data_IF_545105172663
#
_entry.id   IF_545105172663
#
_cell.length_a   1.000
_cell.length_b   1.000
_cell.length_c   1.000
_cell.angle_alpha   90.00
_cell.angle_beta   90.00
_cell.angle_gamma   90.00
#
_symmetry.space_group_name_H-M   'P 1'
#
loop_
_entity.id
_entity.type
_entity.pdbx_description
1 polymer ?
#
# COMPACT_ATOMS: atom_id res chain seq x y z
N UNK A 1 -16.49 -10.68 0.12
CA UNK A 1 -15.96 -9.32 0.81
C UNK A 1 -14.17 -9.73 1.06
N UNK A 2 -13.38 -8.69 1.04
CA UNK A 2 -12.17 -9.06 1.46
C UNK A 2 -11.79 -9.11 2.98
N UNK A 3 -10.82 -9.86 3.09
CA UNK A 3 -10.38 -10.47 4.31
C UNK A 3 -8.77 -9.89 4.52
N UNK A 4 -8.62 -9.67 5.63
CA UNK A 4 -6.92 -9.63 6.65
C UNK A 4 -7.11 -10.65 6.70
N UNK A 5 -6.08 -11.45 6.38
CA UNK A 5 -5.79 -12.63 7.47
C UNK A 5 -4.79 -12.30 8.35
N UNK A 6 -4.12 -12.81 9.66
CA UNK A 6 -2.80 -12.83 10.03
C UNK A 6 -1.49 -12.42 9.03
N UNK A 7 -1.55 -13.61 8.03
CA UNK A 7 -0.51 -13.44 7.40
C UNK A 7 1.34 -13.83 7.83
N UNK A 8 1.92 -13.27 7.34
CA UNK A 8 3.35 -13.21 7.53
C UNK A 8 3.56 -12.30 7.07
N UNK A 9 5.21 -11.90 6.95
CA UNK A 9 6.14 -11.12 6.39
C UNK A 9 5.93 -10.59 5.17
N UNK A 10 5.17 -11.35 4.04
CA UNK A 10 4.95 -11.09 2.74
C UNK A 10 4.22 -10.99 2.57
N UNK A 11 2.46 -11.25 3.40
CA UNK A 11 1.38 -10.94 3.26
C UNK A 11 0.57 -10.85 4.33
N UNK A 12 -0.74 -10.23 4.33
CA UNK A 12 -1.67 -9.98 5.20
C UNK A 12 -1.49 -9.21 6.44
N UNK A 13 -2.01 -9.43 7.55
CA UNK A 13 -1.34 -8.08 8.62
C UNK A 13 -0.64 -8.26 9.16
N UNK A 14 0.39 -9.03 9.28
CA UNK A 14 1.75 -8.77 9.73
C UNK A 14 2.32 -8.20 8.74
N UNK A 15 2.72 -8.28 7.43
CA UNK A 15 3.33 -7.41 6.45
C UNK A 15 2.53 -6.29 6.74
N UNK A 16 1.47 -5.95 6.55
CA UNK A 16 0.66 -4.68 6.28
C UNK A 16 1.26 -3.87 7.30
N UNK A 17 1.10 -4.41 8.98
CA UNK A 17 1.70 -3.67 10.02
C UNK A 17 3.06 -3.18 9.98
N UNK A 18 4.31 -4.33 9.75
CA UNK A 18 5.79 -4.13 9.52
C UNK A 18 6.00 -3.36 8.51
N UNK A 19 5.24 -3.30 7.26
CA UNK A 19 5.64 -2.08 6.22
C UNK A 19 4.71 -0.88 6.17
N UNK A 20 3.95 -0.79 7.18
CA UNK A 20 2.51 0.26 6.77
C UNK A 20 2.27 1.21 7.84
N UNK A 21 1.97 0.25 8.96
CA UNK A 21 1.84 0.87 10.52
C UNK A 21 3.40 1.34 11.28
N UNK A 22 3.54 0.14 11.90
CA UNK A 22 4.97 0.23 12.78
C UNK A 22 6.15 0.45 12.02
N UNK A 23 6.12 -0.13 10.74
CA UNK A 23 7.22 0.84 9.98
C UNK A 23 8.85 -0.18 10.45
N UNK A 24 8.64 -1.99 10.78
CA UNK A 24 9.78 -2.52 11.26
C UNK A 24 9.66 -3.42 10.78
N UNK A 25 9.53 -3.53 9.62
CA UNK A 25 9.71 -4.85 8.58
C UNK A 25 11.24 -4.82 8.57
N UNK A 26 11.89 -5.66 8.76
CA UNK A 26 13.52 -5.96 8.12
C UNK A 26 13.86 -5.68 7.24
N UNK A 27 12.90 -5.52 5.83
CA UNK A 27 13.86 -4.64 4.75
C UNK A 27 13.40 -3.01 4.32
N UNK A 28 13.21 -2.98 5.18
CA UNK A 28 12.95 -1.63 5.57
C UNK A 28 11.15 -1.36 5.30
N UNK A 29 10.62 -0.11 5.77
CA UNK A 29 9.13 0.51 5.81
C UNK A 29 8.99 0.86 3.85
N UNK A 30 7.63 0.87 3.80
CA UNK A 30 7.24 1.47 2.55
C UNK A 30 6.34 2.91 3.05
N UNK A 31 5.35 3.18 2.23
CA UNK A 31 4.41 4.59 2.61
C UNK A 31 3.85 3.98 4.25
N UNK A 32 4.02 4.90 5.04
CA UNK A 32 3.03 4.84 5.89
C UNK A 32 1.54 5.70 6.45
N UNK A 33 1.11 5.06 6.87
CA UNK A 33 -0.63 4.90 7.23
C UNK A 33 -0.44 6.00 8.63
N UNK A 34 -1.24 6.92 9.02
CA UNK A 34 -0.95 8.06 9.98
C UNK A 34 -0.65 6.79 11.50
N UNK A 35 0.10 7.49 12.34
CA UNK A 35 0.42 6.64 13.56
C UNK A 35 -0.83 6.25 14.39
N UNK A 36 -0.92 5.07 15.06
CA UNK A 36 -1.64 4.54 15.53
C UNK A 36 -2.67 4.14 14.95
N UNK A 37 -2.50 3.81 13.28
CA UNK A 37 -3.79 3.33 12.43
C UNK A 37 -3.72 1.70 12.95
N UNK A 38 -5.02 1.20 13.09
CA UNK A 38 -5.54 -0.15 13.96
C UNK A 38 -6.27 -1.17 12.84
N UNK A 39 -5.82 -2.21 12.58
CA UNK A 39 -6.10 -3.16 12.38
C UNK A 39 -7.71 -3.05 11.53
N UNK A 40 -8.74 -2.70 12.60
CA UNK A 40 -10.55 -2.44 12.29
C UNK A 40 -10.43 -1.38 11.39
N UNK A 41 -9.79 -0.07 11.70
CA UNK A 41 -9.12 0.90 10.23
C UNK A 41 -8.95 0.27 8.73
N UNK A 42 -7.86 -0.46 8.58
CA UNK A 42 -7.47 -0.92 7.77
C UNK A 42 -8.55 -1.85 7.36
N UNK A 43 -9.06 -2.87 7.96
CA UNK A 43 -10.13 -4.06 7.03
C UNK A 43 -11.26 -3.26 6.37
N UNK A 44 -12.07 -2.41 7.27
CA UNK A 44 -12.85 -1.43 6.62
C UNK A 44 -12.39 -0.54 5.52
N UNK A 45 -11.30 -0.14 5.41
CA UNK A 45 -10.48 0.75 4.33
C UNK A 45 -10.23 -0.38 2.99
N UNK A 46 -10.11 -1.24 3.50
CA UNK A 46 -10.32 -2.63 2.69
C UNK A 46 -11.38 -2.97 1.59
N UNK A 47 -12.45 -3.16 2.85
CA UNK A 47 -13.83 -3.26 2.26
C UNK A 47 -13.81 -2.00 1.10
N UNK A 48 -14.15 -0.78 1.54
CA UNK A 48 -14.54 -0.04 1.10
C UNK A 48 -13.70 0.26 -0.53
N UNK A 49 -12.64 0.47 -0.32
CA UNK A 49 -11.34 0.19 -1.93
C UNK A 49 -11.47 -0.63 -2.69
N UNK A 50 -12.00 -2.17 -2.23
CA UNK A 50 -12.69 -3.30 -3.04
C UNK A 50 -14.00 -3.03 -3.58
N UNK A 51 -14.95 -2.12 -2.59
CA UNK A 51 -16.16 -2.42 -3.17
C UNK A 51 -16.30 -1.23 -4.26
N UNK A 52 -15.59 -0.18 -3.82
CA UNK A 52 -16.14 0.66 -4.47
C UNK A 52 -14.86 1.81 -5.24
N UNK A 53 -13.44 1.26 -5.04
CA UNK A 53 -12.15 1.58 -6.05
C UNK A 53 -12.27 1.64 -7.02
N UNK A 54 -11.38 1.55 -7.90
CA UNK A 54 -11.23 1.56 -9.04
C UNK A 54 -10.05 0.55 -9.18
N UNK A 55 -10.61 -0.37 -9.81
CA UNK A 55 -9.46 -1.56 -10.44
C UNK A 55 -8.63 -1.27 -11.28
N UNK A 56 -6.92 -1.38 -10.96
CA UNK A 56 -6.13 -1.20 -11.27
C UNK A 56 -5.39 -2.06 -12.28
N UNK A 57 -5.91 -3.42 -12.05
CA UNK A 57 -5.34 -4.49 -12.12
C UNK A 57 -6.16 -5.32 -13.67
N UNK A 58 -5.69 -6.09 -14.51
CA UNK A 58 -6.36 -7.03 -15.63
C UNK A 58 -7.57 -7.69 -14.94
N UNK A 59 -8.72 -7.95 -15.50
CA UNK A 59 -9.61 -8.60 -14.76
C UNK A 59 -9.36 -10.13 -14.36
N UNK A 60 -8.46 -10.39 -15.73
CA UNK A 60 -8.38 -12.00 -15.78
C UNK A 60 -6.99 -12.47 -14.76
N UNK A 61 -6.07 -11.29 -13.40
CA UNK A 61 -5.19 -12.19 -12.55
C UNK A 61 -5.56 -12.59 -11.49
N UNK A 62 -4.91 -13.39 -10.75
CA UNK A 62 -5.28 -13.79 -9.70
C UNK A 62 -4.97 -12.71 -8.68
N UNK A 63 -3.60 -11.37 -8.68
CA UNK A 63 -3.54 -10.71 -7.92
C UNK A 63 -4.15 -9.56 -8.65
N UNK A 64 -5.93 -9.24 -7.30
CA UNK A 64 -6.12 -7.87 -7.85
C UNK A 64 -5.72 -6.79 -7.61
N UNK A 65 -5.50 -5.71 -8.05
CA UNK A 65 -5.45 -3.96 -7.52
C UNK A 65 -6.67 -3.37 -7.15
N UNK A 66 -7.05 -2.92 -6.50
CA UNK A 66 -8.11 -1.49 -6.12
C UNK A 66 -7.46 -0.83 -5.85
N UNK A 67 -7.76 0.69 -5.89
CA UNK A 67 -7.24 2.35 -5.34
C UNK A 67 -8.45 2.83 -4.82
N UNK A 68 -9.00 3.40 -3.96
CA UNK A 68 -9.99 4.47 -3.83
C UNK A 68 -8.92 5.29 -2.86
N UNK A 69 -9.27 7.06 -3.08
CA UNK A 69 -9.08 8.17 -1.86
C UNK A 69 -10.03 7.79 -0.73
N UNK A 70 -9.28 7.60 0.24
CA UNK A 70 -9.86 7.14 1.49
C UNK A 70 -10.03 7.91 3.06
N UNK A 71 -10.67 7.79 3.80
CA UNK A 71 -10.05 8.76 4.70
C UNK A 71 -9.61 7.76 6.30
N UNK A 72 -8.40 7.36 6.51
CA UNK A 72 -8.14 6.35 7.21
C UNK A 72 -7.36 7.36 8.75
N UNK A 73 -7.76 6.99 9.70
CA UNK A 73 -7.36 7.34 11.05
C UNK A 73 -6.54 8.67 11.17
N UNK A 74 -8.21 9.66 10.58
CA UNK A 74 -7.80 10.99 10.48
C UNK A 74 -7.50 11.85 9.23
N UNK A 75 -6.37 10.97 8.56
CA UNK A 75 -5.67 11.27 7.48
C UNK A 75 -6.68 10.82 5.92
N UNK A 76 -6.61 11.58 4.86
CA UNK A 76 -7.00 11.55 3.46
C UNK A 76 -5.69 10.90 2.91
N UNK A 77 -5.66 10.01 1.63
CA UNK A 77 -4.75 9.62 1.49
C UNK A 77 -5.52 8.26 -0.07
N UNK A 78 -4.68 8.12 -1.32
CA UNK A 78 -4.95 6.93 -2.41
C UNK A 78 -4.81 5.99 -1.44
N UNK A 79 -5.49 4.77 -1.11
CA UNK A 79 -5.47 3.45 -0.67
C UNK A 79 -5.22 2.48 -1.60
N UNK A 80 -4.45 1.69 -1.55
CA UNK A 80 -4.25 0.42 -2.46
C UNK A 80 -4.33 -0.86 -1.47
N UNK A 81 -5.18 -1.35 -2.75
CA UNK A 81 -5.06 -3.19 -1.67
C UNK A 81 -4.99 -3.88 -3.14
N UNK A 82 -4.31 -4.88 -1.81
CA UNK A 82 -3.94 -5.87 -3.49
C UNK A 82 -4.43 -7.23 -2.61
N UNK A 83 -5.46 -7.88 -3.41
CA UNK A 83 -6.27 -8.92 -3.26
C UNK A 83 -5.98 -9.89 -4.10
N UNK A 84 -5.83 -11.67 -3.84
CA UNK A 84 -5.74 -12.93 -4.43
C UNK A 84 -7.06 -13.11 -4.26
N UNK A 85 -7.96 -13.04 -5.92
CA UNK A 85 -9.21 -13.06 -6.28
C UNK A 85 -9.49 -14.47 -6.52
N UNK A 86 -8.36 -15.04 -6.49
CA UNK A 86 -8.58 -17.02 -6.41
C UNK A 86 -8.75 -17.37 -5.05
N UNK A 87 -8.60 -16.59 -4.19
CA UNK A 87 -8.51 -16.97 -2.53
C UNK A 87 -9.61 -16.30 -2.30
N UNK A 88 -10.53 -15.69 -2.75
CA UNK A 88 -11.83 -15.35 -2.10
C UNK A 88 -11.61 -13.73 -1.81
N UNK A 89 -10.59 -12.69 -2.69
CA UNK A 89 -9.97 -11.56 -2.26
C UNK A 89 -9.57 -11.67 -0.74
N UNK A 90 -8.58 -12.57 -0.60
CA UNK A 90 -7.80 -12.56 0.95
C UNK A 90 -7.07 -11.17 0.67
N UNK A 91 -6.95 -10.35 1.71
CA UNK A 91 -5.72 -9.05 1.38
C UNK A 91 -4.59 -9.81 1.22
N UNK A 92 -3.51 -9.76 0.56
CA UNK A 92 -2.36 -9.90 0.26
C UNK A 92 -1.43 -8.56 1.25
N UNK A 93 -1.99 -7.29 0.93
CA UNK A 93 -1.43 -5.83 1.28
C UNK A 93 -2.38 -5.34 1.09
N UNK A 94 -1.71 -3.71 2.19
CA UNK A 94 -3.09 -2.24 2.02
C UNK A 94 -1.67 -1.08 2.47
N UNK A 95 -2.00 -0.31 1.82
CA UNK A 95 -1.15 0.87 1.76
C UNK A 95 -1.42 2.28 1.93
N UNK A 96 -1.39 3.24 1.80
CA UNK A 96 -1.20 4.75 1.54
C UNK A 96 -0.63 4.41 0.52
N UNK A 97 -1.25 5.21 -0.48
CA UNK A 97 0.20 5.93 -2.33
C UNK A 97 0.33 7.00 -1.90
N UNK A 98 1.81 7.69 -1.05
CA UNK A 98 1.74 8.85 -1.40
C UNK A 98 3.24 8.83 -2.51
N UNK A 99 2.75 9.36 -3.40
CA UNK A 99 4.23 9.64 -4.24
C UNK A 99 5.50 10.07 -3.74
N UNK A 100 6.29 9.60 -3.80
CA UNK A 100 7.55 10.07 -4.13
C UNK A 100 7.75 10.97 -5.09
N UNK A 101 7.71 12.13 -4.32
CA UNK A 101 8.28 13.01 -5.51
C UNK A 101 9.75 12.60 -5.93
N UNK A 102 9.60 12.70 -6.97
CA UNK A 102 10.94 11.83 -7.51
C UNK A 102 12.05 12.92 -7.24
N UNK A 103 12.86 11.93 -5.59
CA UNK A 103 14.45 12.69 -5.67
C UNK A 103 15.19 11.57 -6.65
N UNK A 104 15.23 11.73 -8.38
CA UNK A 104 16.36 11.65 -8.77
C UNK A 104 16.97 12.88 -8.27
N UNK A 105 18.23 12.39 -7.44
CA UNK A 105 19.58 13.83 -7.61
C UNK A 105 19.36 14.19 -8.88
N UNK A 106 19.21 15.53 -9.13
CA UNK A 106 19.45 16.16 -10.58
C UNK A 106 21.11 16.12 -10.68
N UNK A 107 21.95 15.46 -11.71
CA UNK A 107 22.91 15.58 -11.74
C UNK A 107 23.55 17.11 -11.97
N UNK A 108 23.83 17.80 -11.02
CA UNK A 108 24.57 18.87 -11.16
C UNK A 108 26.05 18.78 -11.51
N UNK A 109 25.77 19.31 -12.10
CA UNK A 109 27.56 20.12 -12.59
C UNK A 109 27.99 19.34 -14.48
N UNK A 110 27.87 19.63 -15.40
CA UNK A 110 28.61 19.44 -16.63
C UNK A 110 29.85 19.69 -16.48
N UNK A 111 31.01 18.77 -16.53
CA UNK A 111 32.33 19.14 -16.00
C UNK A 111 32.66 20.52 -17.27
N UNK A 112 33.95 20.99 -16.21
CA UNK A 112 34.18 22.19 -16.85
C UNK A 112 35.14 21.66 -17.48
N UNK A 113 35.52 22.44 -19.44
CA UNK A 113 36.47 21.98 -19.88
C UNK A 113 37.53 22.19 -19.00
N UNK A 114 38.65 21.39 -19.32
CA UNK A 114 40.00 21.40 -19.42
C UNK A 114 40.99 22.27 -20.55
N UNK A 115 41.42 23.67 -19.65
CA UNK A 115 43.02 23.88 -20.93
C UNK A 115 43.70 23.02 -20.10
#
# INVERSE_FOLDING_TARGET
MPRIEDGNLKEGWIHIDARHVTGNHPAGHGDLYAPGTTRQQLTKAAEDVVKYGTRQSQPGRQLQTFEMKAKVNGQKDLIRVIVDSADGNRVISAFPVRGTTNHVPTPTGTPPATP
#
